data_IF_414140489126
#
_entry.id   IF_414140489126
#
_cell.length_a   1.000
_cell.length_b   1.000
_cell.length_c   1.000
_cell.angle_alpha   90.00
_cell.angle_beta   90.00
_cell.angle_gamma   90.00
#
_symmetry.space_group_name_H-M   'P 1'
#
loop_
_entity.id
_entity.type
_entity.pdbx_description
1 polymer ?
#
# COMPACT_ATOMS: atom_id res chain seq x y z
N UNK A 1 -16.27 9.29 -10.53
CA UNK A 1 -16.69 8.35 -10.26
C UNK A 1 -17.25 9.45 -8.90
N UNK A 2 -18.24 8.60 -8.41
CA UNK A 2 -18.72 8.90 -6.93
C UNK A 2 -17.60 7.66 -5.75
N UNK A 3 -17.24 8.55 -4.68
CA UNK A 3 -16.45 7.73 -3.58
C UNK A 3 -17.08 6.37 -3.65
N UNK A 4 -16.23 5.33 -2.78
CA UNK A 4 -16.85 3.65 -2.73
C UNK A 4 -17.82 4.41 -1.97
N UNK A 5 -17.65 5.02 -0.21
CA UNK A 5 -18.84 5.04 0.25
C UNK A 5 -20.62 5.54 -0.23
N UNK A 6 -20.60 6.29 -1.52
CA UNK A 6 -21.49 6.75 -2.23
C UNK A 6 -22.36 5.72 -3.38
N UNK A 7 -21.67 4.64 -3.47
CA UNK A 7 -22.10 3.68 -4.59
C UNK A 7 -23.03 2.58 -3.28
N UNK A 8 -22.92 2.24 -2.33
CA UNK A 8 -23.54 1.69 -1.49
C UNK A 8 -25.07 2.17 -1.31
N UNK A 9 -25.91 1.24 -1.14
CA UNK A 9 -27.34 1.76 -0.80
C UNK A 9 -27.34 2.57 -0.13
N UNK A 10 -28.34 3.99 0.39
CA UNK A 10 -28.43 4.95 1.01
C UNK A 10 -27.40 4.96 2.85
N UNK A 11 -27.28 6.21 3.22
CA UNK A 11 -27.03 6.05 4.20
C UNK A 11 -27.68 5.86 5.82
N UNK A 12 -29.15 5.10 5.40
CA UNK A 12 -30.02 4.43 6.29
C UNK A 12 -29.15 2.98 6.40
N UNK A 13 -28.48 2.39 5.95
CA UNK A 13 -28.50 0.95 4.95
C UNK A 13 -27.24 0.29 6.23
N UNK A 14 -25.74 1.53 5.99
CA UNK A 14 -24.75 0.77 6.93
C UNK A 14 -24.14 2.16 7.88
N UNK A 15 -23.41 1.26 9.02
CA UNK A 15 -23.26 1.95 10.34
C UNK A 15 -22.55 2.90 10.40
N UNK A 16 -22.35 4.07 10.53
CA UNK A 16 -21.40 5.20 10.57
C UNK A 16 -20.25 4.41 10.75
N UNK A 17 -19.63 3.72 11.91
CA UNK A 17 -18.19 2.96 12.10
C UNK A 17 -17.78 2.29 11.10
N UNK A 18 -18.50 1.37 10.27
CA UNK A 18 -18.79 0.33 8.90
C UNK A 18 -18.34 1.31 7.93
N UNK A 19 -18.98 2.70 7.77
CA UNK A 19 -18.77 3.95 6.87
C UNK A 19 -17.50 4.20 7.06
N UNK A 20 -16.45 4.59 8.23
CA UNK A 20 -15.15 4.81 8.57
C UNK A 20 -14.21 3.72 7.77
N UNK A 21 -15.00 2.69 8.38
CA UNK A 21 -13.46 1.66 7.98
C UNK A 21 -13.98 1.26 6.51
N UNK A 22 -14.80 1.82 5.77
CA UNK A 22 -14.72 1.66 4.43
C UNK A 22 -13.95 2.73 3.56
N UNK A 23 -14.13 3.80 3.93
CA UNK A 23 -13.51 5.12 3.90
C UNK A 23 -11.76 4.73 3.85
N UNK A 24 -11.12 4.35 5.15
CA UNK A 24 -10.07 3.83 5.08
C UNK A 24 -9.50 2.90 4.71
N UNK A 25 -9.77 1.70 4.17
CA UNK A 25 -9.71 0.74 3.25
C UNK A 25 -9.66 1.52 1.97
N UNK A 26 -10.91 2.30 1.56
CA UNK A 26 -10.56 3.06 0.27
C UNK A 26 -9.56 3.76 -0.09
N UNK A 27 -9.09 4.57 1.00
CA UNK A 27 -7.64 5.16 1.18
C UNK A 27 -6.36 4.66 0.70
N UNK A 28 -6.46 3.27 1.56
CA UNK A 28 -4.97 2.55 1.39
C UNK A 28 -4.48 1.43 -0.12
N UNK A 29 -6.32 1.19 -0.31
CA UNK A 29 -6.39 0.74 -1.32
C UNK A 29 -6.44 1.64 -2.88
N UNK A 30 -6.51 2.71 -3.13
CA UNK A 30 -6.54 3.60 -3.63
C UNK A 30 -5.05 4.17 -3.86
N UNK A 31 -4.28 3.82 -3.67
CA UNK A 31 -2.87 4.22 -3.61
C UNK A 31 -2.14 3.28 -4.54
N UNK A 32 -2.81 1.83 -4.51
CA UNK A 32 -2.37 1.07 -5.56
C UNK A 32 -2.94 1.50 -6.74
N UNK A 33 -4.63 1.62 -6.47
CA UNK A 33 -4.90 2.51 -7.67
C UNK A 33 -4.40 2.94 -8.40
N UNK A 34 -3.65 4.66 -7.88
CA UNK A 34 -2.67 5.63 -8.00
C UNK A 34 -1.47 5.09 -9.14
N UNK A 35 -1.35 4.18 -8.76
CA UNK A 35 0.22 3.25 -9.23
C UNK A 35 -0.81 2.96 -10.59
N UNK A 36 -2.00 2.30 -10.45
CA UNK A 36 -2.32 1.98 -11.91
C UNK A 36 -2.48 2.96 -12.69
N UNK A 37 -3.20 3.54 -12.33
CA UNK A 37 -3.42 4.87 -13.21
C UNK A 37 -2.46 5.67 -13.62
N UNK A 38 -1.12 5.71 -12.81
CA UNK A 38 -0.23 6.74 -13.31
C UNK A 38 0.32 6.10 -15.10
N UNK A 39 0.57 4.69 -14.44
CA UNK A 39 0.90 4.23 -15.88
C UNK A 39 -0.42 3.64 -17.04
N UNK A 40 -1.43 3.73 -16.48
CA UNK A 40 -2.41 3.63 -17.65
C UNK A 40 -2.57 4.71 -18.24
N UNK A 41 -2.74 5.76 -17.70
CA UNK A 41 -2.77 7.40 -18.33
C UNK A 41 -1.52 8.09 -18.77
N UNK A 42 -0.63 7.43 -18.60
CA UNK A 42 0.89 7.63 -19.44
C UNK A 42 1.01 7.25 -20.30
N UNK A 43 0.16 6.26 -21.16
CA UNK A 43 0.04 5.62 -22.37
C UNK A 43 -0.83 5.33 -23.14
N UNK A 44 -1.96 5.69 -22.48
CA UNK A 44 -3.56 5.52 -23.35
C UNK A 44 -4.07 6.51 -23.39
N UNK A 45 -3.32 7.97 -22.53
CA UNK A 45 -4.37 9.38 -22.78
C UNK A 45 -5.62 9.17 -22.53
N UNK A 46 -6.35 8.13 -21.87
CA UNK A 46 -7.34 7.89 -21.40
C UNK A 46 -7.29 8.10 -20.33
N UNK A 47 -7.95 8.73 -19.67
CA UNK A 47 -8.35 9.42 -18.57
C UNK A 47 -9.48 8.68 -17.77
N UNK A 48 -11.00 7.81 -18.19
CA UNK A 48 -11.90 7.06 -18.08
C UNK A 48 -11.58 5.65 -17.99
N UNK A 49 -10.66 5.07 -18.78
CA UNK A 49 -9.73 3.87 -18.97
C UNK A 49 -8.72 3.55 -17.68
N UNK A 50 -8.22 5.02 -17.29
CA UNK A 50 -7.33 4.79 -16.52
C UNK A 50 -8.08 4.91 -14.93
N UNK A 51 -9.05 5.53 -14.86
CA UNK A 51 -9.76 5.56 -13.86
C UNK A 51 -10.36 4.04 -13.20
N UNK A 52 -11.30 3.49 -14.83
CA UNK A 52 -11.49 2.20 -14.56
C UNK A 52 -10.65 1.40 -14.62
N UNK A 53 -9.55 1.10 -14.51
CA UNK A 53 -8.32 0.53 -14.09
C UNK A 53 -8.10 0.36 -12.46
N UNK A 54 -7.35 1.63 -12.24
CA UNK A 54 -7.32 2.07 -11.02
C UNK A 54 -8.35 1.58 -10.18
N UNK A 55 -9.98 1.81 -10.25
CA UNK A 55 -10.92 1.49 -9.61
C UNK A 55 -10.68 -0.20 -9.20
N UNK A 56 -10.62 -0.91 -10.20
CA UNK A 56 -10.29 -2.09 -9.37
C UNK A 56 -9.21 -2.61 -8.34
N UNK A 57 -8.15 -2.33 -8.16
CA UNK A 57 -7.54 -2.68 -7.35
C UNK A 57 -7.89 -1.94 -5.81
N UNK A 58 -8.42 -0.53 -5.71
CA UNK A 58 -8.77 -0.27 -5.07
C UNK A 58 -9.94 -0.90 -4.23
N UNK A 59 -11.35 -1.23 -4.86
CA UNK A 59 -12.23 -1.83 -4.33
C UNK A 59 -12.17 -3.23 -4.34
N UNK A 60 -10.97 -3.87 -5.05
CA UNK A 60 -11.02 -5.43 -4.07
C UNK A 60 -10.12 -5.09 -3.03
N UNK A 61 -8.76 -4.01 -2.79
CA UNK A 61 -8.44 -3.94 -0.96
C UNK A 61 -9.30 -3.97 -0.76
N UNK A 62 -10.33 -2.86 -0.74
CA UNK A 62 -11.29 -2.46 0.64
C UNK A 62 -12.53 -3.54 0.61
N UNK A 63 -12.67 -4.40 -0.35
CA UNK A 63 -13.46 -5.48 -0.13
C UNK A 63 -13.27 -6.89 0.85
N UNK A 64 -11.53 -6.98 0.31
CA UNK A 64 -10.43 -7.96 0.62
C UNK A 64 -10.49 -7.64 2.29
N UNK A 65 -10.21 -6.21 2.19
CA UNK A 65 -9.63 -5.93 4.36
C UNK A 65 -11.50 -6.12 4.73
N UNK A 66 -12.59 -6.13 4.42
CA UNK A 66 -13.57 -5.97 5.08
C UNK A 66 -13.88 -7.54 5.27
N UNK A 67 -13.36 -8.22 4.44
CA UNK A 67 -13.81 -9.52 4.58
C UNK A 67 -12.87 -10.50 5.35
N UNK A 68 -11.39 -9.84 5.37
CA UNK A 68 -10.35 -10.44 6.37
C UNK A 68 -10.68 -9.79 7.67
N UNK A 69 -11.28 -9.07 8.42
CA UNK A 69 -12.11 -7.97 9.32
C UNK A 69 -12.76 -9.09 9.59
N UNK A 70 -13.63 -9.58 9.05
CA UNK A 70 -14.91 -10.43 9.51
C UNK A 70 -14.09 -12.05 9.62
N UNK A 71 -13.35 -12.61 9.06
CA UNK A 71 -13.03 -13.68 9.57
C UNK A 71 -12.31 -13.72 10.91
N UNK A 72 -10.84 -12.67 10.84
CA UNK A 72 -10.32 -12.47 12.42
C UNK A 72 -11.30 -12.46 13.41
N UNK A 73 -11.81 -11.31 13.25
CA UNK A 73 -12.60 -10.78 14.43
C UNK A 73 -13.98 -11.48 14.88
N UNK A 74 -13.90 -12.28 13.64
CA UNK A 74 -15.19 -13.61 13.40
C UNK A 74 -14.96 -14.95 14.29
N UNK A 75 -13.43 -14.79 14.77
CA UNK A 75 -12.50 -16.17 15.66
C UNK A 75 -13.08 -16.26 17.33
N UNK A 76 -12.54 -15.16 17.40
CA UNK A 76 -12.28 -14.38 19.06
C UNK A 76 -13.20 -14.48 20.10
N UNK A 77 -13.56 -15.45 21.05
CA UNK A 77 -14.01 -15.39 22.05
C UNK A 77 -13.39 -14.68 23.15
N UNK A 78 -12.36 -13.85 22.99
CA UNK A 78 -11.74 -13.40 24.64
C UNK A 78 -11.74 -11.64 24.86
N UNK A 79 -12.13 -11.47 25.82
CA UNK A 79 -12.35 -10.54 26.49
C UNK A 79 -11.88 -8.94 26.00
N UNK A 80 -10.59 -9.17 24.77
CA UNK A 80 -9.06 -8.12 24.56
C UNK A 80 -9.46 -6.98 23.44
N UNK A 81 -10.32 -7.66 22.13
CA UNK A 81 -11.13 -7.21 21.17
C UNK A 81 -12.29 -6.61 21.37
N UNK A 82 -12.65 -6.19 22.29
CA UNK A 82 -14.72 -6.59 22.80
C UNK A 82 -15.21 -5.04 22.92
N UNK A 83 -15.02 -4.25 22.39
CA UNK A 83 -15.61 -3.34 22.20
C UNK A 83 -16.44 -2.80 21.31
N UNK A 84 -16.04 -2.95 19.71
CA UNK A 84 -16.54 -2.93 18.60
C UNK A 84 -17.61 -3.96 18.39
N UNK A 85 -17.01 -5.01 18.09
CA UNK A 85 -17.90 -6.07 17.83
C UNK A 85 -19.02 -7.22 18.99
N UNK A 86 -18.52 -6.66 19.86
CA UNK A 86 -19.20 -7.38 21.53
C UNK A 86 -20.63 -7.18 21.10
N UNK A 87 -21.05 -5.84 21.44
CA UNK A 87 -22.47 -5.22 21.14
C UNK A 87 -23.78 -6.22 20.23
N UNK A 88 -22.90 -6.65 19.20
CA UNK A 88 -24.17 -7.50 17.97
C UNK A 88 -23.30 -8.14 17.00
N UNK A 89 -22.41 -9.10 17.53
CA UNK A 89 -21.48 -10.01 16.39
C UNK A 89 -21.98 -10.54 15.00
N UNK A 90 -23.44 -11.00 15.15
CA UNK A 90 -23.95 -11.62 14.09
C UNK A 90 -24.44 -9.59 12.91
N UNK A 91 -24.49 -9.07 13.43
CA UNK A 91 -24.82 -7.70 12.78
C UNK A 91 -24.00 -7.02 12.24
N UNK A 92 -22.82 -7.40 12.84
CA UNK A 92 -21.39 -6.66 12.28
C UNK A 92 -20.75 -7.76 11.40
N UNK A 93 -20.62 -9.18 11.11
CA UNK A 93 -20.35 -9.99 10.26
C UNK A 93 -20.83 -9.70 8.89
N UNK A 94 -22.39 -9.61 9.39
CA UNK A 94 -23.63 -9.45 8.37
C UNK A 94 -22.90 -8.31 7.68
N UNK A 95 -22.57 -7.01 8.13
CA UNK A 95 -22.38 -5.52 7.73
C UNK A 95 -21.20 -5.65 6.97
N UNK A 96 -20.32 -6.18 7.49
CA UNK A 96 -18.44 -6.48 6.23
C UNK A 96 -18.67 -7.19 5.58
N UNK A 97 -19.33 -8.54 5.85
CA UNK A 97 -19.43 -9.39 4.50
C UNK A 97 -20.19 -8.99 3.56
N UNK A 98 -21.61 -8.27 3.74
CA UNK A 98 -22.16 -7.62 2.83
C UNK A 98 -21.97 -6.35 1.85
N UNK A 99 -21.01 -5.34 2.93
CA UNK A 99 -19.95 -4.27 2.39
C UNK A 99 -19.48 -4.99 1.40
N UNK A 100 -18.44 -5.90 1.74
CA UNK A 100 -17.39 -6.02 1.11
C UNK A 100 -17.96 -6.96 -0.78
N UNK A 101 -18.90 -7.96 -0.51
CA UNK A 101 -19.64 -8.11 -1.68
C UNK A 101 -20.22 -7.20 -2.34
N UNK A 102 -20.99 -5.80 -2.03
CA UNK A 102 -21.45 -4.88 -2.62
C UNK A 102 -20.20 -4.00 -3.25
N UNK A 103 -19.08 -3.78 -2.23
CA UNK A 103 -17.96 -3.24 -2.18
C UNK A 103 -17.18 -4.12 -4.04
N UNK A 104 -17.42 -5.57 -4.06
CA UNK A 104 -16.58 -5.87 -4.70
C UNK A 104 -17.41 -6.44 -5.95
N UNK A 105 -19.23 -6.11 -6.22
CA UNK A 105 -19.58 -5.59 -7.52
C UNK A 105 -19.17 -4.75 -8.24
N UNK A 106 -18.68 -3.20 -8.01
CA UNK A 106 -18.18 -2.28 -8.06
C UNK A 106 -16.75 -3.07 -8.99
N UNK A 107 -16.16 -3.81 -8.57
CA UNK A 107 -14.70 -4.70 -9.40
C UNK A 107 -15.68 -5.26 -10.65
N UNK A 108 -16.80 -6.04 -10.65
CA UNK A 108 -17.59 -6.59 -11.84
C UNK A 108 -18.17 -5.50 -12.50
N UNK A 109 -18.62 -4.53 -12.03
CA UNK A 109 -19.44 -3.42 -13.05
C UNK A 109 -17.90 -2.85 -13.83
N UNK A 110 -16.82 -2.68 -13.03
CA UNK A 110 -15.90 -1.08 -13.79
C UNK A 110 -15.06 -3.19 -14.61
N UNK A 111 -14.75 -4.28 -14.52
CA UNK A 111 -14.48 -5.19 -15.71
C UNK A 111 -15.53 -5.33 -16.39
N UNK A 112 -16.80 -5.07 -16.16
CA UNK A 112 -17.50 -5.24 -17.44
C UNK A 112 -17.82 -3.91 -18.19
N UNK A 113 -17.30 -2.91 -17.74
CA UNK A 113 -17.63 -1.54 -18.54
C UNK A 113 -16.13 -0.93 -19.27
N UNK A 114 -14.67 -2.00 -19.02
CA UNK A 114 -13.59 -1.92 -19.68
C UNK A 114 -14.15 -2.24 -21.20
N UNK A 115 -13.24 -1.63 -22.01
CA UNK A 115 -13.38 -1.83 -23.81
C UNK A 115 -12.46 -3.11 -24.41
N UNK A 116 -13.57 -3.99 -24.87
CA UNK A 116 -13.34 -4.91 -25.15
C UNK A 116 -12.26 -5.55 -25.92
N UNK A 117 -11.18 -4.74 -26.21
CA UNK A 117 -9.74 -4.92 -26.24
C UNK A 117 -8.70 -4.49 -25.48
N UNK A 118 -9.13 -4.71 -24.10
CA UNK A 118 -8.54 -4.72 -23.11
C UNK A 118 -8.70 -5.89 -22.61
N UNK A 119 -7.52 -6.96 -22.36
CA UNK A 119 -7.72 -8.24 -21.97
C UNK A 119 -7.60 -8.17 -20.23
N UNK A 120 -8.70 -8.42 -19.93
CA UNK A 120 -8.46 -8.39 -18.28
C UNK A 120 -8.58 -10.32 -17.44
N UNK A 121 -8.37 -10.85 -18.60
CA UNK A 121 -8.72 -12.18 -18.34
C UNK A 121 -7.52 -13.04 -16.88
N UNK A 122 -6.07 -12.23 -16.87
CA UNK A 122 -5.17 -12.17 -15.89
C UNK A 122 -5.52 -11.58 -15.23
N UNK A 123 -5.66 -10.10 -15.07
CA UNK A 123 -6.35 -9.17 -13.51
C UNK A 123 -7.47 -10.27 -13.26
N UNK A 124 -8.35 -11.39 -13.64
CA UNK A 124 -9.16 -11.57 -12.77
C UNK A 124 -8.68 -13.28 -12.55
N UNK A 125 -7.77 -13.83 -13.12
CA UNK A 125 -6.76 -15.11 -12.84
C UNK A 125 -6.28 -14.08 -10.52
N UNK A 126 -4.96 -13.30 -10.74
CA UNK A 126 -4.84 -12.41 -10.16
C UNK A 126 -6.06 -12.38 -9.01
N UNK A 127 -7.35 -12.00 -8.82
CA UNK A 127 -8.41 -11.63 -8.22
C UNK A 127 -8.36 -12.72 -7.18
N UNK A 128 -8.51 -13.95 -7.90
CA UNK A 128 -8.73 -15.81 -7.23
C UNK A 128 -7.52 -15.73 -6.54
N UNK A 129 -6.20 -15.67 -7.01
CA UNK A 129 -5.03 -15.66 -6.53
C UNK A 129 -5.10 -14.94 -5.34
N UNK A 130 -5.23 -14.09 -5.00
CA UNK A 130 -5.48 -13.25 -3.72
C UNK A 130 -6.57 -14.11 -2.34
N UNK A 131 -7.74 -14.15 -3.63
CA UNK A 131 -9.20 -15.43 -2.55
C UNK A 131 -8.37 -16.18 -1.47
N UNK A 132 -7.36 -16.93 -2.85
CA UNK A 132 -6.75 -18.57 -2.91
C UNK A 132 -5.56 -18.17 -1.63
N UNK A 133 -5.33 -17.39 -1.51
CA UNK A 133 -3.65 -16.77 -0.58
C UNK A 133 -4.37 -16.83 0.37
N UNK A 134 -5.57 -15.95 0.98
CA UNK A 134 -6.06 -15.75 2.06
C UNK A 134 -7.02 -17.09 2.86
N UNK A 135 -7.22 -17.81 1.77
CA UNK A 135 -7.86 -19.31 2.34
C UNK A 135 -6.75 -20.51 2.71
N UNK A 136 -5.53 -20.01 2.11
CA UNK A 136 -4.38 -20.72 2.65
C UNK A 136 -3.78 -20.17 3.89
N UNK A 137 -3.77 -19.06 4.44
CA UNK A 137 -3.36 -18.87 5.73
C UNK A 137 -3.68 -19.79 6.62
N UNK A 138 -5.33 -19.40 6.46
CA UNK A 138 -5.97 -20.17 8.00
C UNK A 138 -6.11 -21.69 8.28
N UNK A 139 -4.89 -22.04 7.16
CA UNK A 139 -3.94 -23.75 7.19
C UNK A 139 -2.55 -23.19 7.46
N UNK A 140 -1.68 -22.34 7.59
CA UNK A 140 -0.61 -22.03 7.70
C UNK A 140 -0.50 -22.41 8.99
N UNK A 141 0.11 -23.64 9.17
CA UNK A 141 1.18 -23.97 10.82
C UNK A 141 2.48 -23.13 11.27
N UNK A 142 2.89 -22.06 11.56
CA UNK A 142 4.05 -21.70 12.21
C UNK A 142 4.91 -22.44 12.60
N UNK A 143 4.33 -23.28 13.67
CA UNK A 143 5.48 -24.11 14.60
C UNK A 143 6.08 -25.07 13.23
N UNK A 144 5.81 -25.37 11.93
CA UNK A 144 5.77 -25.91 11.39
C UNK A 144 6.72 -26.05 10.20
N UNK A 145 6.16 -24.17 9.90
CA UNK A 145 6.61 -23.68 8.58
C UNK A 145 8.09 -23.89 8.66
N UNK A 146 9.04 -23.61 7.37
CA UNK A 146 10.02 -22.89 7.37
C UNK A 146 10.33 -21.66 6.75
N UNK A 147 11.56 -20.59 6.97
CA UNK A 147 11.34 -19.11 6.25
C UNK A 147 11.09 -19.06 4.94
N UNK A 148 11.29 -19.92 4.29
CA UNK A 148 11.11 -20.24 3.28
C UNK A 148 9.27 -19.81 2.61
N UNK A 149 8.66 -21.08 3.58
CA UNK A 149 7.13 -21.18 3.46
C UNK A 149 6.86 -19.86 3.93
N UNK A 150 7.27 -18.59 5.31
CA UNK A 150 6.92 -17.38 5.26
C UNK A 150 6.94 -16.74 4.46
N UNK A 151 7.97 -17.05 3.48
CA UNK A 151 8.46 -15.90 2.94
C UNK A 151 7.30 -16.12 1.47
N UNK A 152 6.95 -17.36 1.13
CA UNK A 152 5.44 -17.92 0.16
C UNK A 152 4.32 -17.39 0.39
N UNK A 153 4.62 -17.41 1.45
CA UNK A 153 2.98 -16.93 2.23
C UNK A 153 2.89 -15.49 2.12
N UNK A 154 3.82 -14.46 2.55
CA UNK A 154 4.03 -12.99 2.10
C UNK A 154 3.79 -12.32 0.75
N UNK A 155 4.65 -13.58 -0.20
CA UNK A 155 4.50 -13.33 -1.65
C UNK A 155 2.66 -13.95 -1.91
N UNK A 156 2.10 -15.07 -1.48
CA UNK A 156 0.92 -15.28 -1.91
C UNK A 156 -0.57 -14.07 -1.00
N UNK A 157 0.07 -13.51 -0.10
CA UNK A 157 -1.15 -12.21 0.49
C UNK A 157 -0.27 -11.11 0.01
N UNK A 158 0.71 -10.72 0.43
CA UNK A 158 0.86 -9.50 -0.14
C UNK A 158 1.34 -8.68 -1.32
N UNK A 159 2.90 -9.52 -1.56
CA UNK A 159 3.28 -9.15 -3.54
C UNK A 159 2.09 -9.48 -4.20
N UNK A 160 1.16 -10.60 -4.26
CA UNK A 160 -0.06 -10.82 -5.34
C UNK A 160 -0.60 -9.36 -5.66
N UNK A 161 -1.45 -8.51 -5.03
CA UNK A 161 -1.32 -7.30 -5.13
C UNK A 161 -0.47 -6.22 -6.56
N UNK A 162 0.74 -6.81 -6.00
CA UNK A 162 1.40 -5.76 -6.86
C UNK A 162 1.70 -6.49 -8.30
N UNK A 163 0.99 -7.75 -8.74
CA UNK A 163 0.71 -8.72 -9.43
C UNK A 163 -0.42 -8.09 -10.09
N UNK A 164 -1.41 -7.79 -9.42
CA UNK A 164 -2.60 -7.19 -10.16
C UNK A 164 -2.31 -5.91 -10.77
N UNK A 165 -1.93 -5.43 -9.64
CA UNK A 165 -1.61 -3.64 -10.39
C UNK A 165 -0.62 -3.41 -11.96
N UNK A 166 0.38 -4.88 -11.52
CA UNK A 166 0.82 -5.16 -12.98
C UNK A 166 0.24 -5.58 -14.00
N UNK A 167 -0.68 -6.51 -13.84
CA UNK A 167 -1.64 -7.19 -14.46
C UNK A 167 -2.32 -5.96 -15.42
N UNK A 168 -2.88 -5.54 -14.59
CA UNK A 168 -3.91 -4.07 -15.00
C UNK A 168 -3.46 -3.14 -15.88
N UNK A 169 -1.56 -2.78 -15.81
CA UNK A 169 -0.99 -1.88 -16.62
C UNK A 169 -0.53 -2.97 -18.01
N UNK A 170 -0.65 -3.69 -18.06
CA UNK A 170 -0.24 -5.06 -18.44
C UNK A 170 -1.39 -4.97 -19.73
N UNK A 171 -2.56 -4.91 -19.32
CA UNK A 171 -4.25 -5.22 -20.24
C UNK A 171 -4.32 -3.73 -20.54
N UNK A 172 -3.46 -3.24 -20.64
CA UNK A 172 -3.46 -1.68 -21.57
C UNK A 172 -2.70 -1.96 -23.56
N UNK A 173 -2.01 -3.18 -23.13
CA UNK A 173 -0.67 -3.64 -24.16
C UNK A 173 -0.06 -2.21 -24.63
N UNK A 174 0.40 -1.45 -23.98
CA UNK A 174 1.08 -0.18 -24.43
C UNK A 174 2.53 -0.75 -24.17
N UNK A 175 2.80 -1.46 -22.85
CA UNK A 175 4.26 -1.71 -22.14
C UNK A 175 4.90 -3.03 -22.94
N UNK A 176 6.09 -2.76 -23.28
CA UNK A 176 6.49 -4.28 -23.68
C UNK A 176 7.16 -5.01 -22.24
N UNK A 177 7.37 -6.07 -22.51
CA UNK A 177 7.49 -7.62 -21.61
C UNK A 177 8.16 -6.96 -20.76
N UNK A 178 9.42 -6.73 -20.97
CA UNK A 178 10.70 -6.25 -20.38
C UNK A 178 9.96 -4.92 -19.03
N UNK A 179 9.49 -3.57 -19.89
CA UNK A 179 8.75 -2.55 -18.93
C UNK A 179 7.74 -3.22 -17.95
N UNK A 180 6.69 -4.17 -18.45
CA UNK A 180 5.67 -4.71 -17.58
C UNK A 180 6.69 -5.75 -16.12
N UNK A 181 7.68 -6.07 -16.39
CA UNK A 181 8.32 -6.80 -15.26
C UNK A 181 9.03 -6.29 -14.81
N UNK A 182 9.59 -5.05 -15.37
CA UNK A 182 9.80 -3.54 -14.46
C UNK A 182 8.95 -3.34 -13.27
N UNK A 183 8.01 -3.10 -13.91
CA UNK A 183 7.07 -2.39 -13.00
C UNK A 183 6.14 -3.39 -12.34
N UNK A 184 6.30 -4.87 -12.49
CA UNK A 184 5.71 -6.04 -11.27
C UNK A 184 6.92 -6.00 -10.37
N UNK A 185 7.95 -6.17 -10.37
CA UNK A 185 9.09 -6.20 -10.15
C UNK A 185 9.20 -4.82 -8.86
N UNK A 186 8.83 -3.93 -9.08
CA UNK A 186 8.52 -2.17 -8.07
C UNK A 186 7.73 -2.47 -7.55
N UNK A 187 6.24 -3.17 -8.20
CA UNK A 187 4.58 -3.22 -7.56
C UNK A 187 5.17 -4.67 -6.16
N UNK A 188 5.55 -5.44 -6.91
CA UNK A 188 5.44 -7.01 -6.13
C UNK A 188 6.39 -6.98 -4.82
N UNK A 189 7.70 -6.52 -5.03
CA UNK A 189 8.67 -6.01 -4.04
C UNK A 189 8.12 -5.09 -3.03
N UNK A 190 7.73 -3.74 -3.49
CA UNK A 190 7.01 -3.07 -2.67
C UNK A 190 5.86 -2.96 -1.71
N UNK A 191 4.94 -3.99 -2.01
CA UNK A 191 4.05 -4.64 -1.02
C UNK A 191 4.66 -5.54 -0.38
N UNK A 192 5.93 -6.46 -0.83
CA UNK A 192 6.28 -7.70 -0.02
C UNK A 192 6.94 -6.50 1.03
N UNK A 193 7.88 -5.85 1.00
CA UNK A 193 8.41 -5.26 2.05
C UNK A 193 7.31 -4.21 2.87
N UNK A 194 5.91 -3.65 2.25
CA UNK A 194 5.23 -3.12 3.36
C UNK A 194 4.43 -4.42 4.25
N UNK A 195 4.16 -5.68 3.37
CA UNK A 195 4.01 -6.48 4.23
C UNK A 195 4.75 -6.98 5.61
N UNK A 196 5.83 -6.97 5.46
CA UNK A 196 6.68 -7.36 6.45
C UNK A 196 7.10 -5.96 7.59
N UNK A 197 6.84 -5.14 6.86
CA UNK A 197 6.68 -4.00 8.08
C UNK A 197 5.57 -4.05 8.61
N UNK A 198 4.27 -4.06 8.31
CA UNK A 198 2.75 -4.64 9.03
C UNK A 198 2.88 -5.62 9.83
N UNK A 199 3.48 -7.09 9.40
CA UNK A 199 3.39 -8.34 10.30
C UNK A 199 4.64 -8.02 11.36
N UNK A 200 5.45 -6.95 11.61
CA UNK A 200 6.10 -6.25 12.25
C UNK A 200 5.70 -5.83 13.40
N UNK A 201 4.98 -4.26 12.72
CA UNK A 201 4.10 -3.54 13.82
C UNK A 201 2.77 -4.01 14.23
N UNK A 202 2.33 -5.36 13.82
CA UNK A 202 1.04 -5.93 14.35
C UNK A 202 1.39 -7.20 15.05
N UNK A 203 2.81 -7.67 15.48
CA UNK A 203 3.23 -8.73 15.65
C UNK A 203 2.89 -8.92 17.31
N UNK A 204 2.39 -7.82 18.07
CA UNK A 204 1.72 -8.10 19.63
C UNK A 204 0.54 -8.79 19.04
N UNK A 205 -0.38 -8.13 18.39
CA UNK A 205 -1.74 -8.42 17.56
C UNK A 205 -1.25 -9.69 17.21
N UNK A 206 -0.90 -9.97 16.27
CA UNK A 206 -0.93 -11.79 15.48
C UNK A 206 -0.55 -12.61 16.39
N UNK A 207 0.56 -12.32 17.20
CA UNK A 207 0.68 -13.19 17.96
C UNK A 207 -0.47 -13.79 18.99
N UNK A 208 -1.33 -12.63 19.72
CA UNK A 208 -2.33 -12.80 20.50
C UNK A 208 -3.50 -13.74 19.67
N UNK A 209 -3.73 -13.42 18.39
CA UNK A 209 -4.39 -13.82 17.53
C UNK A 209 -3.69 -15.64 16.76
N UNK A 210 -2.76 -16.08 17.05
CA UNK A 210 -2.23 -16.82 17.02
C UNK A 210 -1.37 -17.25 15.03
N UNK A 211 -1.29 -15.95 14.74
CA UNK A 211 -1.00 -15.84 13.47
C UNK A 211 0.37 -16.06 13.05
N UNK A 212 0.42 -16.98 12.12
CA UNK A 212 2.00 -16.78 11.77
C UNK A 212 2.66 -16.29 10.93
N UNK A 213 3.17 -15.24 11.38
CA UNK A 213 4.05 -13.78 10.61
C UNK A 213 5.22 -14.09 10.20
N UNK A 214 5.89 -13.61 9.06
CA UNK A 214 7.39 -14.01 9.15
C UNK A 214 8.64 -13.40 10.33
N UNK A 215 8.38 -12.72 11.08
CA UNK A 215 8.83 -12.16 12.47
C UNK A 215 9.11 -13.46 13.37
N UNK A 216 8.05 -14.21 13.29
CA UNK A 216 7.71 -15.25 14.09
C UNK A 216 8.64 -16.43 13.87
N UNK A 217 8.08 -16.76 12.39
CA UNK A 217 8.68 -17.81 11.97
C UNK A 217 10.43 -17.98 11.98
N UNK A 218 10.99 -16.42 11.63
CA UNK A 218 12.15 -16.05 11.28
C UNK A 218 12.98 -16.66 13.09
N UNK A 219 12.36 -16.31 14.06
CA UNK A 219 12.77 -16.44 15.43
C UNK A 219 12.93 -17.84 15.50
N UNK A 220 14.13 -18.33 16.14
CA UNK A 220 14.51 -19.67 16.51
C UNK A 220 14.09 -20.32 17.79
N UNK A 221 13.36 -19.15 18.83
CA UNK A 221 13.41 -19.53 19.74
C UNK A 221 11.95 -20.19 19.98
N UNK A 222 11.63 -21.06 20.84
CA UNK A 222 10.16 -21.66 21.21
C UNK A 222 9.12 -20.58 21.58
N UNK A 223 8.31 -20.33 20.95
CA UNK A 223 6.96 -19.35 21.48
C UNK A 223 6.15 -19.80 22.50
N UNK A 224 5.86 -20.74 23.18
CA UNK A 224 6.05 -21.57 23.84
C UNK A 224 6.28 -21.06 25.49
N UNK A 225 7.50 -21.18 25.16
CA UNK A 225 8.42 -21.03 26.10
C UNK A 225 8.48 -19.26 27.41
N UNK A 226 7.79 -18.48 26.68
CA UNK A 226 7.30 -17.31 26.94
C UNK A 226 6.27 -17.00 27.89
N UNK A 227 5.90 -16.26 28.72
CA UNK A 227 4.77 -15.97 29.85
C UNK A 227 3.53 -14.84 29.06
N UNK A 228 4.64 -14.07 28.40
CA UNK A 228 3.50 -13.14 27.51
C UNK A 228 3.69 -12.68 26.69
N UNK A 229 3.24 -12.26 25.61
CA UNK A 229 3.13 -11.97 24.69
C UNK A 229 4.22 -10.76 24.40
N UNK A 230 4.77 -9.75 25.35
CA UNK A 230 5.49 -9.04 25.75
C UNK A 230 7.06 -9.74 25.41
N UNK A 231 6.81 -10.95 26.08
CA UNK A 231 8.06 -11.31 26.78
C UNK A 231 8.62 -11.88 25.64
N UNK A 232 7.63 -12.54 24.41
CA UNK A 232 8.07 -13.28 23.44
C UNK A 232 8.67 -11.80 22.37
N UNK A 233 7.53 -10.62 22.13
CA UNK A 233 8.24 -9.74 21.69
C UNK A 233 9.38 -9.18 22.24
N UNK A 234 9.75 -9.22 23.13
CA UNK A 234 11.16 -8.62 23.44
C UNK A 234 12.24 -9.32 23.09
N UNK A 235 12.02 -10.70 23.41
CA UNK A 235 12.94 -11.78 22.58
C UNK A 235 13.50 -12.25 21.31
N UNK A 236 11.90 -11.73 20.32
CA UNK A 236 12.25 -11.44 19.08
C UNK A 236 12.97 -10.30 18.21
N UNK A 237 12.98 -9.10 19.20
CA UNK A 237 13.97 -7.93 19.16
C UNK A 237 14.94 -7.89 19.73
N UNK A 238 15.39 -8.90 20.69
CA UNK A 238 16.72 -9.14 20.97
C UNK A 238 17.68 -10.25 20.21
N UNK A 239 16.89 -11.20 19.56
CA UNK A 239 17.48 -11.94 18.57
C UNK A 239 17.90 -11.63 17.11
N UNK A 240 18.42 -12.40 16.38
CA UNK A 240 18.57 -12.02 14.63
C UNK A 240 17.86 -11.50 13.93
N UNK A 241 16.52 -11.70 14.25
CA UNK A 241 15.66 -11.52 13.52
C UNK A 241 15.49 -10.30 12.83
N UNK A 242 15.45 -9.20 13.81
CA UNK A 242 15.64 -7.68 13.31
C UNK A 242 16.68 -7.64 11.79
N UNK A 243 17.86 -8.19 12.38
CA UNK A 243 18.75 -7.94 11.19
C UNK A 243 18.53 -8.97 9.99
N UNK A 244 18.11 -10.16 9.97
CA UNK A 244 17.22 -10.84 9.06
C UNK A 244 16.18 -10.29 8.17
N UNK A 245 15.37 -9.74 8.95
CA UNK A 245 14.04 -8.96 7.91
C UNK A 245 14.86 -7.70 7.26
N UNK A 246 15.88 -7.23 7.52
CA UNK A 246 17.07 -6.25 7.31
C UNK A 246 17.61 -6.53 5.83
N UNK A 247 18.34 -7.31 5.98
CA UNK A 247 19.02 -7.72 4.92
C UNK A 247 17.86 -8.03 3.89
N UNK A 248 16.51 -8.77 4.17
CA UNK A 248 15.65 -8.68 3.36
C UNK A 248 15.00 -8.18 2.59
N UNK A 249 14.58 -7.03 3.40
CA UNK A 249 13.83 -6.03 3.02
C UNK A 249 15.10 -5.25 1.99
N UNK A 250 16.03 -4.94 2.40
CA UNK A 250 17.46 -4.44 1.89
C UNK A 250 17.55 -5.25 0.33
N UNK A 251 17.48 -6.32 0.15
CA UNK A 251 17.97 -6.95 -1.27
C UNK A 251 16.19 -7.03 -1.29
N UNK A 252 15.27 -6.61 -1.44
CA UNK A 252 13.53 -6.20 -2.17
C UNK A 252 13.82 -5.13 -2.38
N UNK A 253 14.22 -4.14 -2.00
CA UNK A 253 14.19 -2.57 -2.14
C UNK A 253 15.42 -1.98 -3.40
N UNK A 254 16.63 -2.87 -3.01
CA UNK A 254 17.65 -2.77 -4.00
C UNK A 254 16.80 -3.66 -5.66
N UNK A 255 15.89 -4.44 -5.55
CA UNK A 255 15.49 -5.29 -7.14
C UNK A 255 14.72 -3.77 -7.45
N UNK A 256 14.01 -3.01 -6.40
CA UNK A 256 13.02 -1.97 -6.64
C UNK A 256 13.68 -1.02 -7.49
N UNK A 257 14.81 -0.69 -6.90
CA UNK A 257 15.59 0.33 -7.08
C UNK A 257 16.26 -0.26 -8.64
N UNK A 258 17.03 -1.26 -8.82
CA UNK A 258 17.46 -1.77 -10.59
C UNK A 258 16.14 -1.56 -11.92
N UNK A 259 15.39 -2.22 -11.48
CA UNK A 259 13.77 -2.11 -11.95
C UNK A 259 13.21 -0.50 -11.89
N UNK A 260 13.19 0.47 -11.24
CA UNK A 260 13.08 1.78 -11.35
C UNK A 260 14.01 2.39 -12.35
N UNK A 261 15.21 2.07 -12.26
CA UNK A 261 16.51 2.76 -12.93
C UNK A 261 16.28 1.76 -14.41
N UNK A 262 16.13 0.58 -14.87
CA UNK A 262 15.74 -0.24 -16.07
C UNK A 262 14.23 0.28 -16.61
N UNK A 263 13.13 0.81 -15.72
CA UNK A 263 11.88 0.85 -16.30
C UNK A 263 12.45 2.35 -16.56
N UNK A 264 12.75 3.66 -15.96
CA UNK A 264 13.21 4.69 -16.29
C UNK A 264 14.08 5.06 -17.75
N UNK A 265 15.13 4.14 -17.86
CA UNK A 265 16.30 4.51 -19.04
C UNK A 265 14.81 3.74 -20.38
N UNK A 266 14.16 2.92 -20.29
CA UNK A 266 13.49 2.29 -21.41
C UNK A 266 11.79 3.07 -21.60
N UNK A 267 12.00 4.36 -20.55
CA UNK A 267 10.64 4.64 -21.14
C UNK A 267 11.01 6.11 -22.00
N UNK A 268 9.71 6.04 -23.17
CA UNK A 268 10.35 7.32 -24.08
C UNK A 268 9.28 8.44 -24.05
N UNK A 269 9.64 8.67 -22.43
CA UNK A 269 8.77 9.43 -22.29
C UNK A 269 9.42 11.31 -21.27
N UNK A 270 9.07 12.48 -22.31
CA UNK A 270 9.92 13.70 -20.95
C UNK A 270 9.45 14.17 -19.61
N UNK A 271 9.88 14.11 -18.80
CA UNK A 271 9.84 14.47 -17.38
C UNK A 271 8.81 14.89 -17.18
N UNK A 272 8.12 15.99 -18.20
CA UNK A 272 6.72 16.65 -18.22
C UNK A 272 5.72 15.91 -18.58
N UNK A 273 5.78 14.80 -19.23
CA UNK A 273 4.58 13.74 -19.81
C UNK A 273 4.36 13.15 -18.15
N UNK A 274 5.83 12.95 -17.49
CA UNK A 274 5.69 12.21 -16.64
C UNK A 274 5.07 12.27 -15.30
N UNK A 275 5.41 13.85 -15.13
CA UNK A 275 4.73 14.83 -14.08
C UNK A 275 3.39 14.95 -14.50
N UNK A 276 2.99 14.94 -15.51
CA UNK A 276 1.28 15.16 -15.88
C UNK A 276 0.95 14.03 -15.69
N UNK A 277 1.34 12.94 -15.93
CA UNK A 277 0.51 11.54 -15.59
C UNK A 277 0.61 11.31 -13.72
N UNK A 278 1.87 11.92 -13.33
CA UNK A 278 1.59 11.42 -11.46
C UNK A 278 0.71 12.58 -11.01
N UNK A 279 0.39 14.07 -11.73
CA UNK A 279 -0.75 14.91 -11.31
C UNK A 279 -1.97 14.26 -11.69
N UNK A 280 -2.43 14.00 -12.59
CA UNK A 280 -3.50 13.50 -12.67
C UNK A 280 -3.96 12.14 -12.00
N UNK A 281 -3.02 11.02 -11.75
CA UNK A 281 -2.94 9.84 -10.66
C UNK A 281 -3.49 10.24 -9.50
N UNK A 282 -2.76 11.49 -9.31
CA UNK A 282 -3.00 12.03 -7.86
C UNK A 282 -4.46 12.74 -7.63
N UNK A 283 -4.42 13.31 -8.59
CA UNK A 283 -6.03 14.17 -8.64
C UNK A 283 -6.64 13.31 -8.42
N UNK A 284 -7.44 12.13 -9.46
CA UNK A 284 -7.69 11.29 -9.24
C UNK A 284 -8.10 10.87 -7.95
N UNK A 285 -6.98 10.19 -7.65
CA UNK A 285 -6.86 9.67 -6.02
C UNK A 285 -7.62 10.47 -4.90
N UNK A 286 -6.98 11.88 -5.14
CA UNK A 286 -7.60 13.26 -3.92
C UNK A 286 -9.25 13.26 -4.44
N UNK A 287 -9.59 13.03 -5.41
CA UNK A 287 -11.29 14.00 -6.28
C UNK A 287 -11.68 12.33 -6.22
N UNK A 288 -11.85 11.40 -6.40
CA UNK A 288 -12.68 9.90 -6.84
C UNK A 288 -12.44 9.29 -5.48
N UNK A 289 -11.40 8.98 -4.83
CA UNK A 289 -10.88 7.90 -3.34
C UNK A 289 -11.22 8.71 -2.25
N UNK A 290 -10.13 9.39 -1.88
CA UNK A 290 -9.23 10.09 -0.55
C UNK A 290 -10.66 10.36 0.34
N UNK A 291 -10.58 10.13 1.08
CA UNK A 291 -11.71 10.70 1.84
C UNK A 291 -11.31 12.17 2.76
N UNK A 292 -9.83 12.19 2.71
CA UNK A 292 -9.14 13.16 3.68
C UNK A 292 -9.14 14.49 3.25
N UNK A 293 -9.36 15.23 3.82
CA UNK A 293 -8.87 16.86 3.45
C UNK A 293 -7.32 16.83 3.14
N UNK A 294 -6.69 17.72 2.31
CA UNK A 294 -5.71 18.37 2.03
C UNK A 294 -5.04 18.70 3.11
N UNK A 295 -6.13 19.64 3.74
CA UNK A 295 -5.78 20.58 4.67
C UNK A 295 -5.21 19.75 5.84
N UNK A 296 -5.29 18.51 6.07
CA UNK A 296 -5.45 17.81 7.20
C UNK A 296 -4.10 17.70 7.23
N UNK A 297 -3.37 17.09 5.97
CA UNK A 297 -2.00 16.31 6.41
C UNK A 297 -1.24 17.07 5.57
N UNK A 298 -1.44 18.15 4.96
CA UNK A 298 -0.62 19.37 4.54
C UNK A 298 -0.83 20.63 5.02
N UNK A 299 0.37 21.14 6.08
CA UNK A 299 -0.16 22.50 6.95
C UNK A 299 -0.22 23.61 5.73
N UNK A 300 -1.02 24.81 6.14
CA UNK A 300 -1.16 25.90 5.82
C UNK A 300 0.35 26.27 5.30
N UNK A 301 0.92 26.20 5.99
CA UNK A 301 2.54 27.02 6.07
C UNK A 301 3.67 25.95 5.59
N UNK A 302 3.43 24.58 4.77
CA UNK A 302 4.06 24.01 4.04
C UNK A 302 3.89 24.42 2.76
N UNK A 303 2.84 24.90 1.63
CA UNK A 303 2.47 25.02 0.55
C UNK A 303 2.87 25.96 0.22
N UNK A 304 3.16 27.20 0.62
CA UNK A 304 4.09 28.49 0.38
C UNK A 304 5.26 27.67 0.25
N UNK A 305 6.14 27.20 1.41
CA UNK A 305 7.34 26.78 1.51
C UNK A 305 7.75 25.67 0.23
N UNK A 306 6.79 25.22 -0.12
CA UNK A 306 7.20 24.00 -1.14
C UNK A 306 7.21 24.73 -2.48
N UNK A 307 6.50 25.92 -2.50
CA UNK A 307 6.42 26.32 -3.64
C UNK A 307 7.91 27.34 -3.57
N UNK A 308 8.69 28.39 -2.97
CA UNK A 308 9.43 28.49 -2.55
C UNK A 308 10.91 27.69 -3.05
N UNK A 309 10.38 26.73 -2.03
CA UNK A 309 12.15 25.70 -2.23
C UNK A 309 12.09 25.14 -3.75
N UNK A 310 10.75 24.67 -4.69
CA UNK A 310 10.79 24.17 -5.90
C UNK A 310 10.72 25.37 -6.77
N UNK A 311 10.42 26.59 -6.97
CA UNK A 311 10.39 27.29 -7.93
C UNK A 311 11.50 28.66 -7.22
N UNK A 312 12.23 28.37 -6.52
CA UNK A 312 12.87 29.06 -6.34
C UNK A 312 14.31 29.14 -7.30
N UNK A 313 15.20 30.13 -6.66
CA UNK A 313 16.47 29.92 -7.34
C UNK A 313 17.13 28.33 -7.23
N UNK A 314 17.86 27.85 -8.29
CA UNK A 314 19.14 26.54 -8.70
C UNK A 314 19.97 26.47 -7.11
N UNK A 315 20.01 27.10 -6.15
CA UNK A 315 20.93 26.97 -5.27
C UNK A 315 20.23 26.60 -4.17
N UNK A 316 18.57 26.90 -3.94
CA UNK A 316 17.52 26.85 -3.25
C UNK A 316 16.86 25.89 -3.22
N UNK A 317 16.67 25.50 -4.61
CA UNK A 317 16.06 23.92 -5.29
C UNK A 317 16.82 23.11 -4.99
N UNK A 318 18.51 23.10 -5.41
CA UNK A 318 19.41 22.23 -5.23
C UNK A 318 19.45 21.65 -3.62
N UNK A 319 19.58 22.43 -2.84
CA UNK A 319 19.49 22.34 -1.36
C UNK A 319 18.25 21.82 -0.68
N UNK A 320 16.85 21.92 -1.10
CA UNK A 320 15.77 21.42 -1.00
C UNK A 320 16.09 19.71 -1.44
N UNK A 321 16.12 19.50 -2.92
CA UNK A 321 16.91 18.50 -4.00
C UNK A 321 17.00 17.56 -2.69
N UNK A 322 18.44 17.81 -2.16
CA UNK A 322 19.64 17.18 -1.71
C UNK A 322 19.13 16.80 -0.27
N UNK A 323 18.21 17.75 0.40
CA UNK A 323 17.99 17.52 1.72
C UNK A 323 16.61 16.16 1.68
N UNK A 324 16.31 16.58 0.50
CA UNK A 324 14.88 15.52 0.13
C UNK A 324 15.61 14.06 0.24
N UNK A 325 17.02 13.76 -0.81
CA UNK A 325 17.82 12.46 -1.46
C UNK A 325 18.17 12.03 0.13
N UNK A 326 18.54 12.82 0.93
CA UNK A 326 19.67 12.65 1.92
C UNK A 326 18.33 12.37 3.42
N UNK A 327 17.29 12.34 3.55
CA UNK A 327 16.01 12.07 4.42
C UNK A 327 15.55 10.96 3.51
N UNK A 328 15.49 10.07 2.79
CA UNK A 328 15.11 8.88 1.67
C UNK A 328 16.03 7.96 2.60
N UNK A 329 15.15 6.99 3.04
CA UNK A 329 16.15 5.52 3.74
C UNK A 329 16.54 4.92 2.66
N UNK A 330 16.78 5.54 1.64
CA UNK A 330 17.92 4.52 0.67
C UNK A 330 18.36 5.82 -0.27
N UNK A 331 19.79 4.56 -0.70
CA UNK A 331 19.96 5.77 -1.78
C UNK A 331 19.97 5.75 -3.34
N UNK A 332 19.37 7.08 -3.62
CA UNK A 332 18.77 6.88 -4.70
C UNK A 332 19.94 7.43 -5.65
N UNK A 333 20.37 6.85 -6.68
CA UNK A 333 21.51 7.38 -7.55
C UNK A 333 21.32 8.80 -8.20
N UNK A 334 20.51 9.81 -7.63
CA UNK A 334 20.02 10.47 -8.63
C UNK A 334 21.00 11.79 -8.07
N UNK A 335 21.81 13.05 -8.49
CA UNK A 335 22.66 13.77 -8.86
C UNK A 335 21.82 15.38 -8.46
N UNK A 336 22.07 15.27 -6.91
CA UNK A 336 21.12 16.32 -6.82
C UNK A 336 21.32 17.88 -7.89
N UNK A 337 22.34 17.67 -8.02
CA UNK A 337 22.50 19.08 -9.74
C UNK A 337 21.61 18.66 -10.85
N UNK A 338 21.71 17.80 -11.37
CA UNK A 338 20.66 17.00 -12.88
C UNK A 338 19.39 17.33 -11.98
N UNK A 339 18.86 16.75 -10.71
CA UNK A 339 17.40 16.69 -10.55
C UNK A 339 17.31 17.89 -10.40
N UNK A 340 17.82 19.19 -9.65
CA UNK A 340 17.42 20.39 -10.02
C UNK A 340 17.57 21.29 -10.92
N UNK A 341 18.16 20.68 -12.02
CA UNK A 341 18.43 21.41 -13.54
C UNK A 341 16.79 21.15 -13.67
N UNK A 342 16.62 19.24 -14.34
CA UNK A 342 15.24 19.08 -14.39
C UNK A 342 13.90 19.67 -13.94
N UNK A 343 14.34 19.80 -12.69
CA UNK A 343 13.28 20.47 -12.09
C UNK A 343 12.83 22.36 -12.39
N UNK A 344 13.94 22.90 -13.14
CA UNK A 344 13.74 24.07 -13.56
C UNK A 344 13.12 23.98 -15.02
N UNK A 345 13.38 22.86 -15.55
CA UNK A 345 12.55 23.00 -16.58
C UNK A 345 11.31 22.44 -16.87
N UNK A 346 10.62 22.26 -15.90
CA UNK A 346 9.22 21.81 -15.80
C UNK A 346 8.61 23.02 -14.76
N UNK A 347 6.94 22.73 -15.69
CA UNK A 347 5.98 23.97 -15.09
C UNK A 347 5.91 24.01 -13.90
N UNK A 348 6.11 25.26 -13.21
CA UNK A 348 5.74 25.62 -11.45
C UNK A 348 4.61 25.40 -11.15
N UNK A 349 3.45 25.55 -11.43
CA UNK A 349 2.96 25.32 -11.19
C UNK A 349 1.68 24.12 -10.85
N UNK A 350 2.37 22.96 -11.48
CA UNK A 350 1.91 21.99 -12.53
C UNK A 350 3.08 21.33 -11.15
N UNK A 351 4.60 21.21 -10.65
CA UNK A 351 5.32 21.05 -10.02
C UNK A 351 4.82 21.36 -8.52
N UNK A 352 4.43 21.86 -8.33
CA UNK A 352 3.67 22.48 -6.77
C UNK A 352 2.69 21.80 -6.10
N UNK A 353 1.74 21.67 -7.20
CA UNK A 353 0.38 20.78 -7.01
C UNK A 353 0.81 19.03 -6.82
N UNK A 354 1.98 19.20 -7.32
CA UNK A 354 1.97 17.51 -7.29
C UNK A 354 3.16 16.80 -6.46
N UNK A 355 3.79 17.76 -5.98
CA UNK A 355 3.95 17.66 -4.25
C UNK A 355 3.47 18.51 -3.24
N UNK A 356 2.51 18.69 -3.18
CA UNK A 356 1.40 19.30 -2.24
C UNK A 356 0.93 17.79 -2.12
N UNK A 357 0.20 16.68 -3.42
CA UNK A 357 -0.51 15.79 -3.56
C UNK A 357 0.67 15.13 -2.83
N UNK A 358 1.83 14.40 -3.76
CA UNK A 358 2.88 13.83 -3.41
C UNK A 358 2.92 13.93 -0.91
N UNK A 359 3.06 14.89 -1.17
CA UNK A 359 3.21 15.33 0.80
C UNK A 359 1.69 14.81 1.54
N UNK A 360 0.87 15.07 0.89
CA UNK A 360 -0.56 14.63 1.28
C UNK A 360 -1.26 12.99 1.33
N UNK A 361 -0.21 12.65 0.24
CA UNK A 361 -0.05 11.02 -0.13
C UNK A 361 0.80 10.40 1.02
N UNK A 362 1.90 10.92 1.39
CA UNK A 362 3.23 10.60 2.18
C UNK A 362 2.35 10.36 3.37
N UNK A 363 1.87 11.35 4.10
CA UNK A 363 1.47 11.92 5.73
C UNK A 363 0.34 10.92 5.83
N UNK A 364 -0.74 10.70 4.95
CA UNK A 364 -1.57 9.73 4.65
C UNK A 364 -1.35 8.28 5.11
N UNK A 365 0.17 7.89 4.58
CA UNK A 365 0.53 6.21 4.74
C UNK A 365 1.20 6.30 5.70
N UNK A 366 2.00 7.64 6.34
CA UNK A 366 3.03 7.42 7.61
C UNK A 366 2.32 7.58 9.03
N UNK A 367 0.80 7.98 8.84
CA UNK A 367 -0.51 7.87 9.90
C UNK A 367 -0.84 7.03 10.12
N UNK A 368 -0.69 6.05 9.15
CA UNK A 368 -1.50 4.71 9.27
C UNK A 368 -0.92 3.36 9.54
N UNK A 369 0.41 3.49 8.74
CA UNK A 369 1.10 2.72 9.44
C UNK A 369 2.49 2.98 8.99
N UNK A 370 3.62 2.46 10.16
CA UNK A 370 4.78 1.97 10.00
C UNK A 370 5.93 1.99 7.72
N UNK A 371 6.08 2.72 7.45
CA UNK A 371 6.25 2.59 5.88
C UNK A 371 7.83 2.54 5.79
N UNK A 372 8.58 2.23 7.14
CA UNK A 372 9.50 1.58 6.94
C UNK A 372 10.22 0.95 8.51
N UNK A 373 10.93 -0.25 8.14
CA UNK A 373 11.54 -1.32 9.11
C UNK A 373 11.83 -0.86 10.31
N UNK A 374 12.73 0.28 10.41
CA UNK A 374 13.17 1.02 11.32
C UNK A 374 11.98 2.11 12.19
N UNK A 375 11.16 2.18 11.67
CA UNK A 375 10.13 2.49 12.78
C UNK A 375 9.39 1.31 13.20
N UNK A 376 8.96 0.80 12.47
CA UNK A 376 8.37 -0.42 13.22
C UNK A 376 9.20 -0.95 14.29
N UNK A 377 10.02 -1.24 14.28
CA UNK A 377 11.08 -1.52 14.93
C UNK A 377 10.94 -0.40 15.76
N UNK A 378 11.42 0.59 16.01
CA UNK A 378 11.24 1.48 17.13
C UNK A 378 9.87 1.49 18.02
N UNK A 379 8.65 1.76 16.99
CA UNK A 379 7.21 1.33 17.62
C UNK A 379 7.28 0.19 18.86
N UNK A 380 7.92 -0.77 18.27
CA UNK A 380 8.14 -1.58 19.28
C UNK A 380 8.75 -2.00 20.21
N UNK A 381 9.86 -1.09 20.13
CA UNK A 381 10.74 -0.84 21.19
C UNK A 381 9.94 -0.21 22.21
N UNK A 382 8.98 0.88 22.05
CA UNK A 382 8.47 2.00 22.59
C UNK A 382 7.40 1.34 23.32
N UNK A 383 6.56 0.35 22.66
CA UNK A 383 5.48 0.00 23.29
C UNK A 383 6.16 -1.11 24.28
N UNK A 384 7.00 -2.06 24.08
CA UNK A 384 7.68 -3.11 25.29
C UNK A 384 7.68 -2.07 26.27
N UNK A 385 8.83 -1.28 26.05
CA UNK A 385 9.34 -0.40 27.41
C UNK A 385 8.70 0.52 28.17
N UNK A 386 7.40 0.62 27.93
CA UNK A 386 6.27 1.11 28.90
C UNK A 386 5.36 0.40 29.57
N UNK A 387 5.59 -0.60 29.15
CA UNK A 387 4.74 -1.55 30.45
C UNK A 387 5.77 -1.42 31.75
N UNK A 388 5.03 -1.31 32.82
CA UNK A 388 5.99 -1.42 34.49
C UNK A 388 5.51 -2.65 35.14
#
# INVERSE_FOLDING_TARGET
MSRLPDALPSDAAVSPALRTKLEHYADQGGLLGTFTYFFASLETDGEDLAATLASIPTDCFAASALHDDAIDQGGVDTDTAADEWSGDRKRRLNEHISAGDLVFANVIDAVGAAPADVDLTPVLETIREIGAGQLAEETFDATTASVDDAIARVEARGSVWGDLAADLVGATGSYSETQLESVRTIATNGLFVLTIIDDLADLPADIDNDVATLPLVCFDGDPDAYRSTEELVDAVLASDVPDRLRDLVDRRRAAIDAAAADLWASLEHSDRALLDAAFRALTWYRESVCSVPVAETVPSTARPALREHLTGDAATRRAFVADRLDALPIAVPVDPEDASATLADLPDDRLVRTAVLCRHVGTLADSLMPTTLDDALAELRGASTATP
#
